data_IF_746746654560
#
_entry.id   IF_746746654560
#
_cell.length_a   1.000
_cell.length_b   1.000
_cell.length_c   1.000
_cell.angle_alpha   90.00
_cell.angle_beta   90.00
_cell.angle_gamma   90.00
#
_symmetry.space_group_name_H-M   'P 1'
#
loop_
_entity.id
_entity.type
_entity.pdbx_description
1 polymer ?
#
# COMPACT_ATOMS: atom_id res chain seq x y z
N UNK A 1 3.13 18.18 -28.47
CA UNK A 1 3.02 19.84 -27.88
C UNK A 1 2.10 19.42 -26.76
N UNK A 2 2.41 20.28 -25.66
CA UNK A 2 2.15 19.98 -24.21
C UNK A 2 0.67 21.15 -24.31
N UNK A 3 -0.76 20.79 -23.96
CA UNK A 3 -1.93 22.25 -24.00
C UNK A 3 -1.36 23.20 -23.29
N UNK A 4 -1.33 24.08 -22.75
CA UNK A 4 -1.44 25.24 -22.30
C UNK A 4 -2.30 25.71 -21.89
N UNK A 5 -3.03 25.70 -20.53
CA UNK A 5 -3.78 25.68 -19.74
C UNK A 5 -4.08 27.75 -20.30
N UNK A 6 -3.28 28.56 -20.20
CA UNK A 6 -3.46 29.72 -20.40
C UNK A 6 -4.36 29.90 -21.63
N UNK A 7 -3.87 28.49 -23.24
CA UNK A 7 -4.56 29.08 -24.15
C UNK A 7 -6.20 28.17 -23.97
N UNK A 8 -6.39 27.48 -23.38
CA UNK A 8 -7.26 26.96 -23.59
C UNK A 8 -8.69 26.85 -22.24
N UNK A 9 -8.30 27.06 -21.25
CA UNK A 9 -9.23 28.10 -20.02
C UNK A 9 -9.84 29.04 -19.95
N UNK A 10 -10.21 29.92 -20.76
CA UNK A 10 -10.63 31.12 -20.71
C UNK A 10 -12.25 30.81 -20.48
N UNK A 11 -12.80 29.85 -21.11
CA UNK A 11 -13.86 29.95 -21.15
C UNK A 11 -14.92 30.95 -21.39
N UNK A 12 -16.53 30.81 -21.80
CA UNK A 12 -17.34 32.28 -21.67
C UNK A 12 -17.11 32.75 -20.27
N UNK A 13 -17.04 33.86 -20.35
CA UNK A 13 -17.04 35.14 -18.90
C UNK A 13 -16.08 34.78 -18.10
N UNK A 14 -14.80 33.87 -18.44
CA UNK A 14 -13.70 33.53 -17.67
C UNK A 14 -14.08 32.65 -16.48
N UNK A 15 -15.29 31.41 -17.01
CA UNK A 15 -15.57 30.76 -16.37
C UNK A 15 -14.44 29.29 -16.17
N UNK A 16 -13.54 29.15 -17.30
CA UNK A 16 -12.38 27.93 -17.24
C UNK A 16 -11.38 27.96 -16.07
N UNK A 17 -11.75 29.43 -15.18
CA UNK A 17 -10.80 28.92 -13.92
C UNK A 17 -11.49 28.36 -12.64
N UNK A 18 -13.05 28.79 -12.99
CA UNK A 18 -13.79 27.92 -12.04
C UNK A 18 -13.43 25.66 -11.81
N UNK A 19 -13.39 25.95 -13.39
CA UNK A 19 -12.75 24.42 -13.86
C UNK A 19 -11.24 24.04 -13.40
N UNK A 20 -10.52 24.96 -13.56
CA UNK A 20 -9.10 24.68 -12.98
C UNK A 20 -9.03 24.44 -11.46
N UNK A 21 -9.55 25.47 -10.90
CA UNK A 21 -9.84 25.39 -9.46
C UNK A 21 -10.44 23.99 -8.52
N UNK A 22 -11.99 23.91 -9.31
CA UNK A 22 -12.67 22.63 -9.12
C UNK A 22 -11.42 21.33 -9.33
N UNK A 23 -10.71 20.91 -10.58
CA UNK A 23 -9.58 20.19 -10.69
C UNK A 23 -8.56 20.16 -9.84
N UNK A 24 -7.97 21.20 -9.18
CA UNK A 24 -7.26 21.14 -7.98
C UNK A 24 -7.57 20.54 -6.63
N UNK A 25 -8.82 21.15 -6.24
CA UNK A 25 -9.92 20.90 -5.33
C UNK A 25 -9.59 18.97 -5.25
N UNK A 26 -10.17 18.78 -6.36
CA UNK A 26 -10.39 17.30 -6.80
C UNK A 26 -9.19 16.41 -6.92
N UNK A 27 -7.92 16.88 -7.11
CA UNK A 27 -6.67 16.74 -7.25
C UNK A 27 -6.85 16.43 -5.28
N UNK A 28 -6.99 17.41 -4.68
CA UNK A 28 -6.79 16.99 -3.21
C UNK A 28 -7.88 15.99 -2.51
N UNK A 29 -8.60 15.86 -3.39
CA UNK A 29 -9.42 14.55 -2.85
C UNK A 29 -8.70 13.05 -3.26
N UNK A 30 -8.49 12.99 -4.39
CA UNK A 30 -8.01 12.20 -5.13
C UNK A 30 -6.87 11.53 -4.37
N UNK A 31 -5.92 13.28 -3.88
CA UNK A 31 -4.31 12.34 -2.95
C UNK A 31 -4.99 11.66 -1.79
N UNK A 32 -5.78 12.58 -0.94
CA UNK A 32 -6.34 11.43 0.28
C UNK A 32 -7.15 10.38 0.16
N UNK A 33 -7.61 9.77 -1.43
CA UNK A 33 -8.76 8.31 -1.09
C UNK A 33 -7.29 7.67 -0.95
N UNK A 34 -6.76 8.56 -2.28
CA UNK A 34 -5.48 7.25 -2.31
C UNK A 34 -4.49 6.64 -1.24
N UNK A 35 -3.88 7.89 -0.35
CA UNK A 35 -3.71 7.84 1.31
C UNK A 35 -3.81 6.79 2.17
N UNK A 36 -5.59 6.99 2.14
CA UNK A 36 -6.07 5.90 2.53
C UNK A 36 -6.48 4.56 1.97
N UNK A 37 -6.49 4.48 1.10
CA UNK A 37 -6.22 3.04 0.06
C UNK A 37 -4.93 2.55 0.62
N UNK A 38 -3.86 3.48 0.56
CA UNK A 38 -2.46 2.60 1.12
C UNK A 38 -2.24 2.04 2.21
N UNK A 39 -2.60 3.05 3.17
CA UNK A 39 -2.96 2.82 4.75
C UNK A 39 -3.57 1.46 4.92
N UNK A 40 -4.85 1.20 4.57
CA UNK A 40 -5.50 -0.06 4.36
C UNK A 40 -4.83 -1.24 3.90
N UNK A 41 -4.10 -1.13 2.81
CA UNK A 41 -2.75 -2.01 2.25
C UNK A 41 -1.86 -2.03 3.17
N UNK A 42 -1.60 -1.44 3.95
CA UNK A 42 -0.17 -1.46 4.81
C UNK A 42 -0.99 -2.55 5.96
N UNK A 43 -1.98 -2.34 6.33
CA UNK A 43 -2.60 -3.16 8.22
C UNK A 43 -2.86 -4.39 7.13
N UNK A 44 -3.24 -4.87 5.80
CA UNK A 44 -3.72 -6.12 5.46
C UNK A 44 -2.28 -6.68 5.05
N UNK A 45 -1.03 -5.90 4.69
CA UNK A 45 0.15 -6.70 4.66
C UNK A 45 1.20 -7.11 6.47
N UNK A 46 0.98 -5.74 7.29
CA UNK A 46 1.23 -6.35 8.13
C UNK A 46 -0.01 -8.16 9.25
N UNK A 47 -0.69 -7.41 8.83
CA UNK A 47 -1.49 -8.75 9.79
C UNK A 47 -1.01 -9.76 9.10
N UNK A 48 -0.57 -10.08 8.02
CA UNK A 48 -0.32 -11.33 7.38
C UNK A 48 0.93 -11.53 7.96
N UNK A 49 2.11 -10.67 7.92
CA UNK A 49 3.39 -11.05 8.54
C UNK A 49 3.16 -12.04 9.71
N UNK A 50 2.26 -11.04 10.48
CA UNK A 50 2.31 -11.64 11.74
C UNK A 50 1.39 -13.00 11.59
N UNK A 51 0.03 -13.24 11.31
CA UNK A 51 -0.25 -14.81 10.92
C UNK A 51 0.37 -15.79 10.56
N UNK A 52 1.69 -15.10 9.62
CA UNK A 52 2.38 -16.46 9.05
C UNK A 52 3.66 -16.75 10.14
N UNK A 53 3.91 -15.60 11.02
CA UNK A 53 4.68 -15.25 11.61
C UNK A 53 3.93 -16.63 13.07
N UNK A 54 2.93 -16.41 13.46
CA UNK A 54 2.14 -17.48 14.10
C UNK A 54 2.53 -18.82 13.78
N UNK A 55 2.02 -18.81 12.60
CA UNK A 55 2.13 -20.19 11.70
C UNK A 55 3.36 -20.71 12.15
N UNK A 56 4.36 -20.15 11.46
CA UNK A 56 6.01 -20.60 11.74
C UNK A 56 6.34 -21.33 13.23
N UNK A 57 5.63 -20.77 14.28
CA UNK A 57 6.14 -20.53 15.49
C UNK A 57 5.65 -21.85 16.30
N UNK A 58 4.41 -21.68 15.74
CA UNK A 58 3.16 -23.14 16.21
C UNK A 58 4.07 -24.83 15.55
N UNK A 59 4.16 -24.23 14.42
CA UNK A 59 4.91 -25.68 13.45
C UNK A 59 6.12 -26.04 14.11
N UNK A 60 6.50 -25.12 14.44
CA UNK A 60 7.95 -25.58 14.87
C UNK A 60 8.03 -26.17 16.76
N UNK A 61 7.05 -25.82 17.52
CA UNK A 61 6.81 -26.84 18.52
C UNK A 61 6.21 -27.58 18.77
N UNK A 62 6.02 -28.14 17.38
CA UNK A 62 5.33 -30.03 17.09
C UNK A 62 5.63 -30.82 15.67
N UNK A 63 7.51 -30.57 15.76
CA UNK A 63 8.18 -31.13 14.84
C UNK A 63 9.03 -32.42 15.28
N UNK A 64 8.83 -32.87 16.36
CA UNK A 64 9.54 -33.30 16.85
C UNK A 64 9.90 -34.93 16.13
N UNK A 65 8.30 -35.94 15.83
CA UNK A 65 8.53 -36.99 15.19
C UNK A 65 7.26 -37.07 13.99
N UNK A 66 7.37 -38.34 13.29
CA UNK A 66 6.38 -38.77 12.48
C UNK A 66 6.90 -38.66 11.02
N UNK A 67 6.11 -39.50 10.15
CA UNK A 67 6.02 -39.67 9.17
C UNK A 67 5.75 -38.46 8.47
N UNK A 68 4.64 -37.43 9.05
CA UNK A 68 4.38 -35.94 8.14
C UNK A 68 5.45 -35.27 8.57
N UNK A 69 6.66 -35.00 9.29
CA UNK A 69 7.43 -34.30 9.69
C UNK A 69 8.13 -33.48 9.35
N UNK A 70 8.82 -33.71 7.67
CA UNK A 70 8.98 -33.62 6.50
C UNK A 70 8.13 -32.45 5.63
N UNK A 71 6.64 -33.19 5.84
CA UNK A 71 5.96 -31.82 5.08
C UNK A 71 5.62 -31.01 5.61
N UNK A 72 5.47 -30.97 7.32
CA UNK A 72 5.47 -30.02 8.51
C UNK A 72 6.30 -28.96 8.49
N UNK A 73 7.71 -29.84 8.10
CA UNK A 73 9.10 -28.88 8.02
C UNK A 73 8.83 -27.30 6.84
N UNK A 74 8.22 -28.34 5.91
CA UNK A 74 8.68 -27.59 4.62
C UNK A 74 7.09 -26.58 4.65
N UNK A 75 6.10 -26.72 4.95
CA UNK A 75 5.18 -25.52 5.36
C UNK A 75 5.46 -24.79 6.52
N UNK A 76 6.16 -25.16 7.36
CA UNK A 76 7.25 -24.10 8.43
C UNK A 76 7.94 -22.98 7.64
N UNK A 77 9.41 -23.49 6.76
CA UNK A 77 10.05 -22.80 6.17
C UNK A 77 9.51 -22.42 4.76
N UNK A 78 8.23 -22.30 4.21
CA UNK A 78 7.30 -21.57 3.40
C UNK A 78 7.03 -20.41 4.12
N UNK A 79 6.02 -20.95 5.49
CA UNK A 79 5.74 -19.46 6.25
C UNK A 79 6.56 -18.62 6.73
N UNK A 80 7.21 -19.03 6.97
CA UNK A 80 9.00 -18.51 7.24
C UNK A 80 8.97 -17.21 5.94
N UNK A 81 9.00 -18.07 4.87
CA UNK A 81 9.35 -16.78 3.63
C UNK A 81 7.76 -16.26 3.58
N UNK A 82 7.12 -16.69 3.48
CA UNK A 82 5.61 -15.99 3.00
C UNK A 82 5.70 -14.16 4.56
N UNK A 83 6.54 -14.83 5.53
CA UNK A 83 6.40 -13.73 6.40
C UNK A 83 7.51 -12.65 6.71
N UNK A 84 8.39 -12.83 5.24
CA UNK A 84 9.34 -12.02 5.01
C UNK A 84 9.02 -11.43 3.81
N UNK A 85 8.56 -12.03 3.21
CA UNK A 85 7.98 -11.20 1.60
C UNK A 85 7.08 -10.58 2.75
N UNK A 86 5.63 -10.68 3.20
CA UNK A 86 5.13 -9.66 3.38
C UNK A 86 5.19 -8.55 4.41
N UNK A 87 6.37 -8.81 5.52
CA UNK A 87 6.87 -7.81 5.75
C UNK A 87 7.63 -7.00 5.41
N UNK A 88 8.40 -7.37 4.20
CA UNK A 88 9.63 -6.74 3.32
C UNK A 88 8.47 -5.68 2.33
N UNK A 89 7.28 -6.17 2.22
CA UNK A 89 6.61 -5.25 1.44
C UNK A 89 5.67 -4.32 2.14
N UNK A 90 5.08 -4.56 3.53
CA UNK A 90 4.70 -4.15 4.50
C UNK A 90 5.31 -2.39 4.50
N UNK A 91 6.72 -2.65 4.42
CA UNK A 91 7.94 -1.69 4.58
C UNK A 91 8.21 -1.03 3.51
N UNK A 92 7.96 -1.48 2.41
CA UNK A 92 7.48 -0.40 1.23
C UNK A 92 6.52 0.44 0.86
N UNK A 93 5.46 -0.43 1.24
CA UNK A 93 4.27 0.25 1.58
C UNK A 93 4.55 1.64 2.56
N UNK A 94 5.18 1.16 3.55
CA UNK A 94 5.12 2.06 4.52
C UNK A 94 6.18 3.64 4.07
N UNK A 95 7.07 3.35 3.02
CA UNK A 95 7.91 4.45 2.65
C UNK A 95 7.43 5.24 1.59
N UNK A 96 6.28 4.08 0.99
CA UNK A 96 5.20 4.82 -0.46
C UNK A 96 4.37 5.72 0.25
N UNK A 97 3.88 5.58 1.92
CA UNK A 97 2.76 6.55 2.08
C UNK A 97 3.57 7.74 2.42
N UNK A 98 4.94 7.51 3.32
CA UNK A 98 5.59 9.10 3.44
C UNK A 98 5.17 9.96 2.25
N UNK A 99 6.01 9.74 1.02
CA UNK A 99 6.19 9.79 -0.29
C UNK A 99 4.82 10.74 -0.33
N UNK A 100 3.79 9.69 -0.43
CA UNK A 100 1.55 10.32 -1.00
C UNK A 100 1.50 11.37 -0.01
N UNK A 101 1.53 10.97 1.48
CA UNK A 101 1.38 12.17 2.25
C UNK A 101 2.30 13.53 2.74
N UNK A 102 3.73 13.07 1.78
CA UNK A 102 4.63 14.30 1.41
C UNK A 102 4.06 15.39 0.51
N UNK A 103 3.48 14.66 -0.78
CA UNK A 103 2.67 15.46 -1.78
C UNK A 103 1.27 15.66 -1.56
N UNK A 104 0.30 15.39 -0.69
CA UNK A 104 -0.11 15.60 -0.01
C UNK A 104 -0.33 17.19 0.72
N UNK A 105 0.82 17.51 1.29
CA UNK A 105 0.74 18.09 2.57
C UNK A 105 1.46 19.79 1.30
N UNK A 106 1.93 18.81 0.15
CA UNK A 106 2.71 19.94 -0.68
C UNK A 106 1.75 21.45 -1.70
N UNK A 107 0.72 20.03 -2.11
CA UNK A 107 -0.86 20.28 -2.66
C UNK A 107 -1.45 21.67 -2.31
#
# INVERSE_FOLDING_TARGET
MSVDFADYFWGEKHDGFQVLTQNLKSSLLASKELTDFVKETALIYEHNAKAYSKISKQLASNLTYGTFSPVLTALKNSSEKLCQIHTSTFNKINELLKDILKYGDEL
#
